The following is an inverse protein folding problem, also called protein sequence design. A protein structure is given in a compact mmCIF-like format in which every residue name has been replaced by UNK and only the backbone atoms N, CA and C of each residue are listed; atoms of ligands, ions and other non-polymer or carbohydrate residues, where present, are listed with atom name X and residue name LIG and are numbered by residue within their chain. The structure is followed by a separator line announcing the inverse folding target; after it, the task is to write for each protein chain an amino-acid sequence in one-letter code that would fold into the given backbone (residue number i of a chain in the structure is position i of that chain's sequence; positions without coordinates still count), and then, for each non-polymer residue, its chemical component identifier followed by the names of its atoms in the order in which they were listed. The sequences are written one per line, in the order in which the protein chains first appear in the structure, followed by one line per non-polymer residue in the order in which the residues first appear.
data_IF_888693984164
#
_entry.id   IF_888693984164
#
_cell.length_a   1.000
_cell.length_b   1.000
_cell.length_c   1.000
_cell.angle_alpha   90.00
_cell.angle_beta   90.00
_cell.angle_gamma   90.00
#
_symmetry.space_group_name_H-M   'P 1'
#
loop_
_entity.id
_entity.type
_entity.pdbx_description
1 polymer ?
#
# COMPACT_ATOMS: atom_id res chain seq x y z
N UNK A 1 -20.09 -5.69 -0.48
CA UNK A 1 -19.43 -4.32 -1.65
C UNK A 1 -20.69 -5.08 -3.05
N UNK A 2 -21.37 -3.99 -3.07
CA UNK A 2 -21.80 -3.86 -5.02
C UNK A 2 -20.88 -4.79 -5.87
N UNK A 3 -21.47 -5.47 -6.28
CA UNK A 3 -20.62 -6.34 -7.48
C UNK A 3 -20.08 -5.82 -8.27
N UNK A 4 -19.24 -5.79 -8.03
CA UNK A 4 -18.33 -5.36 -8.99
C UNK A 4 -17.70 -5.51 -10.28
N UNK A 5 -18.42 -5.11 -11.41
CA UNK A 5 -18.81 -5.76 -12.40
C UNK A 5 -17.52 -5.98 -13.19
N UNK A 6 -16.24 -4.84 -13.46
CA UNK A 6 -14.97 -4.76 -13.58
C UNK A 6 -14.23 -6.07 -13.40
N UNK A 7 -14.43 -6.40 -12.04
CA UNK A 7 -13.65 -7.23 -11.56
C UNK A 7 -13.80 -8.48 -11.71
N UNK A 8 -13.05 -9.56 -11.87
CA UNK A 8 -13.38 -10.92 -11.13
C UNK A 8 -14.21 -11.33 -10.42
N UNK A 9 -15.55 -11.76 -10.41
CA UNK A 9 -16.46 -11.95 -9.67
C UNK A 9 -16.08 -13.02 -8.78
N UNK A 10 -15.76 -12.85 -7.47
CA UNK A 10 -15.40 -13.81 -6.03
C UNK A 10 -16.66 -14.32 -5.61
N UNK A 11 -16.55 -15.05 -4.44
CA UNK A 11 -17.57 -15.08 -3.83
C UNK A 11 -18.07 -13.81 -2.99
N UNK A 12 -19.21 -14.12 -2.33
CA UNK A 12 -20.09 -12.73 -1.82
C UNK A 12 -19.25 -12.52 -0.42
N UNK A 13 -18.70 -13.16 0.17
CA UNK A 13 -18.14 -13.40 1.49
C UNK A 13 -16.68 -14.17 0.83
N UNK A 14 -15.53 -13.54 1.73
CA UNK A 14 -14.51 -14.19 1.82
C UNK A 14 -13.91 -13.85 3.23
N UNK A 15 -13.33 -14.86 4.57
CA UNK A 15 -12.87 -14.47 5.68
C UNK A 15 -11.60 -15.03 5.99
N UNK A 16 -10.42 -14.34 5.99
CA UNK A 16 -9.07 -14.77 6.12
C UNK A 16 -8.66 -15.70 7.19
N UNK A 17 -8.16 -16.98 6.57
CA UNK A 17 -7.91 -17.95 7.65
C UNK A 17 -7.03 -17.89 9.19
N UNK A 18 -6.94 -16.47 9.27
CA UNK A 18 -6.21 -15.93 10.83
C UNK A 18 -7.39 -15.53 11.69
N UNK A 19 -8.06 -15.68 11.12
CA UNK A 19 -9.51 -15.03 12.02
C UNK A 19 -9.93 -16.73 13.16
N UNK A 20 -9.14 -17.81 12.60
CA UNK A 20 -9.57 -19.24 13.29
C UNK A 20 -8.31 -19.67 13.76
N UNK A 21 -7.44 -18.88 13.46
CA UNK A 21 -6.04 -19.61 13.56
C UNK A 21 -5.58 -19.90 15.05
N UNK A 22 -5.74 -20.87 15.99
CA UNK A 22 -5.56 -20.94 17.34
C UNK A 22 -4.54 -20.32 17.81
N UNK A 23 -3.88 -19.33 18.43
CA UNK A 23 -3.07 -18.46 18.58
C UNK A 23 -2.65 -17.20 17.77
N UNK A 24 -3.47 -17.25 17.36
CA UNK A 24 -3.33 -15.60 16.62
C UNK A 24 -3.15 -14.59 17.71
N UNK A 25 -2.22 -14.48 18.60
CA UNK A 25 -1.26 -13.46 18.67
C UNK A 25 -1.05 -12.70 17.34
N UNK A 26 -1.84 -11.16 17.62
CA UNK A 26 -1.65 -9.67 16.69
C UNK A 26 -0.58 -10.55 15.97
N UNK A 27 -0.78 -11.06 14.59
CA UNK A 27 -0.24 -10.96 13.46
C UNK A 27 -0.31 -9.54 13.06
N UNK A 28 0.37 -8.92 13.97
CA UNK A 28 1.00 -7.46 13.18
C UNK A 28 1.67 -7.53 11.85
N UNK A 29 0.71 -7.28 10.92
CA UNK A 29 0.77 -6.76 9.65
C UNK A 29 2.31 -6.07 9.21
N UNK A 30 3.08 -5.86 10.04
CA UNK A 30 4.42 -5.01 9.86
C UNK A 30 5.33 -5.97 10.82
N UNK A 31 4.88 -6.91 11.49
CA UNK A 31 6.24 -8.06 11.87
C UNK A 31 7.12 -8.70 11.09
N UNK A 32 7.96 -8.64 10.60
CA UNK A 32 8.73 -9.28 9.85
C UNK A 32 8.99 -10.76 10.63
N UNK A 33 9.71 -11.58 10.08
CA UNK A 33 10.39 -12.85 10.23
C UNK A 33 10.77 -12.45 11.87
N UNK A 34 10.43 -12.97 13.01
CA UNK A 34 11.00 -13.23 14.25
C UNK A 34 10.30 -11.77 15.27
N UNK A 35 9.49 -11.64 15.35
CA UNK A 35 9.25 -10.74 16.80
C UNK A 35 8.88 -11.37 18.13
N UNK A 36 10.50 -12.23 18.09
CA UNK A 36 10.49 -11.93 19.80
C UNK A 36 9.97 -10.58 20.28
N UNK A 37 9.29 -10.55 21.54
CA UNK A 37 8.95 -9.46 22.09
C UNK A 37 9.92 -8.05 22.08
N UNK A 38 9.97 -7.23 21.05
CA UNK A 38 10.45 -6.21 21.12
C UNK A 38 11.98 -5.86 21.24
N UNK A 39 12.87 -6.66 21.47
CA UNK A 39 14.25 -5.86 22.51
C UNK A 39 14.18 -4.46 22.13
N UNK A 40 14.39 -3.86 23.86
CA UNK A 40 14.54 -2.19 23.94
C UNK A 40 15.48 -1.47 22.09
N UNK A 41 14.98 -0.96 21.54
CA UNK A 41 15.78 -0.54 20.23
C UNK A 41 16.48 1.28 20.59
N UNK A 42 17.45 1.40 20.65
CA UNK A 42 17.70 2.96 20.43
C UNK A 42 16.79 3.72 19.71
N UNK A 43 16.37 4.72 20.51
CA UNK A 43 14.93 5.37 20.17
C UNK A 43 15.69 6.36 18.92
N UNK A 44 17.50 7.13 18.60
CA UNK A 44 17.86 7.56 17.36
C UNK A 44 18.42 6.51 16.73
N UNK A 45 18.52 5.09 16.46
CA UNK A 45 18.74 3.92 15.22
C UNK A 45 17.94 4.32 14.28
N UNK A 46 18.20 4.42 12.94
CA UNK A 46 17.23 4.24 11.97
C UNK A 46 17.28 2.73 11.13
N UNK A 47 16.28 2.49 10.20
CA UNK A 47 16.29 1.24 9.87
C UNK A 47 17.09 1.05 8.30
N UNK A 48 17.96 0.07 8.70
CA UNK A 48 18.52 0.18 6.90
C UNK A 48 17.77 0.20 5.84
N UNK A 49 18.04 1.18 5.00
CA UNK A 49 17.24 1.29 3.88
C UNK A 49 17.82 0.46 2.63
N UNK A 50 17.09 0.26 1.59
CA UNK A 50 17.47 -0.28 0.23
C UNK A 50 16.60 0.51 -0.75
N UNK A 51 16.86 1.78 -1.15
CA UNK A 51 16.39 2.81 -2.59
C UNK A 51 17.52 2.80 -3.97
N UNK A 52 15.78 2.17 -4.85
CA UNK A 52 16.29 2.72 -6.36
C UNK A 52 15.62 3.25 -7.03
N UNK A 53 16.48 4.37 -7.35
CA UNK A 53 15.38 5.07 -8.59
C UNK A 53 15.45 4.43 -10.19
N UNK A 54 14.95 5.05 -10.41
CA UNK A 54 14.18 4.08 -12.33
C UNK A 54 14.33 2.46 -12.20
N UNK A 55 13.27 2.36 -11.34
CA UNK A 55 13.21 0.96 -11.25
C UNK A 55 12.46 0.17 -12.43
N UNK A 56 11.64 0.93 -12.59
CA UNK A 56 10.21 0.90 -13.84
C UNK A 56 10.62 1.37 -15.01
N UNK A 57 10.91 0.87 -16.42
CA UNK A 57 10.98 1.07 -17.37
C UNK A 57 9.97 1.84 -18.18
N UNK A 58 8.50 1.53 -17.59
CA UNK A 58 7.53 2.14 -18.03
C UNK A 58 7.11 3.40 -17.52
N UNK A 59 8.11 4.29 -16.59
CA UNK A 59 7.57 5.35 -16.08
C UNK A 59 8.86 6.40 -16.29
N UNK A 60 7.89 7.52 -16.40
CA UNK A 60 9.14 8.47 -16.67
C UNK A 60 9.58 9.05 -15.25
N UNK A 61 9.75 8.39 -14.51
CA UNK A 61 10.54 8.46 -13.17
C UNK A 61 9.61 7.28 -12.34
N UNK A 62 10.70 7.12 -11.07
CA UNK A 62 10.08 5.81 -10.42
C UNK A 62 11.37 5.39 -9.35
N UNK A 63 10.46 4.68 -8.35
CA UNK A 63 11.76 4.85 -7.03
C UNK A 63 11.16 3.26 -6.47
N UNK A 64 11.82 2.58 -5.57
CA UNK A 64 11.53 1.55 -4.93
C UNK A 64 12.59 1.72 -3.86
N UNK A 65 11.75 1.49 -2.37
CA UNK A 65 11.86 1.57 -1.23
C UNK A 65 11.78 0.52 -0.82
N UNK A 66 12.64 -0.09 0.33
CA UNK A 66 13.05 -1.34 0.85
C UNK A 66 13.44 -1.13 2.59
N UNK A 67 12.84 -1.22 3.62
CA UNK A 67 13.21 -0.97 4.92
C UNK A 67 13.79 -2.50 5.54
N UNK A 68 14.55 -2.78 6.57
CA UNK A 68 14.36 -3.53 7.30
C UNK A 68 13.13 -3.51 8.63
N UNK A 69 12.55 -4.75 8.03
CA UNK A 69 10.87 -4.72 8.95
C UNK A 69 9.78 -4.81 7.36
N UNK A 70 10.21 -5.54 6.90
CA UNK A 70 8.99 -5.97 5.91
C UNK A 70 8.22 -4.90 4.68
N UNK A 71 8.40 -3.02 4.97
CA UNK A 71 8.06 -2.24 3.68
C UNK A 71 8.87 -2.23 3.11
N UNK A 72 8.16 -2.24 2.07
CA UNK A 72 8.29 -2.29 0.49
C UNK A 72 7.27 -1.58 -0.06
N UNK A 73 7.86 -0.17 -0.28
CA UNK A 73 7.41 0.34 -1.57
C UNK A 73 7.81 1.07 -2.93
N UNK A 74 7.09 1.02 -3.63
CA UNK A 74 7.14 0.98 -5.76
C UNK A 74 6.02 2.82 -5.55
N UNK A 75 7.04 3.60 -6.35
CA UNK A 75 6.04 4.47 -6.62
C UNK A 75 6.80 4.83 -7.91
N UNK A 76 6.04 5.21 -9.07
CA UNK A 76 5.97 5.88 -9.81
C UNK A 76 5.32 7.11 -10.66
N UNK A 77 6.06 7.93 -11.53
CA UNK A 77 5.76 9.05 -11.88
C UNK A 77 5.30 9.10 -13.41
N UNK A 78 4.67 9.69 -14.02
CA UNK A 78 4.21 9.99 -15.16
C UNK A 78 4.04 11.45 -15.24
N UNK A 79 5.38 11.88 -16.19
CA UNK A 79 5.35 13.39 -16.49
C UNK A 79 3.88 14.31 -16.65
N UNK A 80 4.27 15.81 -16.72
CA UNK A 80 3.15 16.84 -16.75
C UNK A 80 2.46 16.07 -17.85
N UNK A 81 0.92 16.18 -17.13
CA UNK A 81 -0.45 15.62 -17.91
C UNK A 81 -0.85 17.20 -18.00
N UNK A 82 -1.74 17.04 -18.68
CA UNK A 82 -2.40 17.83 -19.03
C UNK A 82 -3.79 17.48 -18.49
N UNK A 83 -4.56 18.19 -17.41
CA UNK A 83 -5.70 17.59 -16.77
C UNK A 83 -7.07 17.85 -17.54
N UNK A 84 -7.84 17.20 -18.08
CA UNK A 84 -8.59 17.13 -18.70
C UNK A 84 -9.85 18.08 -17.33
N UNK A 85 -10.36 18.64 -17.83
CA UNK A 85 -10.94 19.57 -17.21
C UNK A 85 -12.48 19.04 -16.61
N UNK A 86 -11.85 18.92 -14.95
CA UNK A 86 -13.11 18.39 -14.13
C UNK A 86 -14.63 18.47 -15.21
N UNK A 87 -15.44 17.44 -14.62
CA UNK A 87 -16.67 17.81 -15.27
C UNK A 87 -17.26 18.48 -14.32
N UNK A 88 -17.82 19.66 -14.39
CA UNK A 88 -18.05 20.88 -14.08
C UNK A 88 -19.30 20.40 -12.75
N UNK A 89 -19.15 20.32 -11.70
CA UNK A 89 -19.97 20.37 -10.64
C UNK A 89 -21.03 20.90 -10.95
N UNK A 90 -22.46 19.98 -11.67
CA UNK A 90 -23.74 20.78 -11.64
C UNK A 90 -23.99 22.20 -10.39
N UNK A 91 -23.81 23.45 -11.39
CA UNK A 91 -23.77 24.55 -10.33
C UNK A 91 -25.40 24.31 -10.43
N UNK A 92 -26.33 23.82 -9.45
CA UNK A 92 -27.44 23.97 -8.97
C UNK A 92 -28.23 25.68 -8.60
N UNK A 93 -27.53 26.43 -9.77
CA UNK A 93 -27.67 28.01 -9.34
C UNK A 93 -29.41 28.03 -9.42
N UNK A 94 -30.02 27.62 -7.79
CA UNK A 94 -31.48 28.54 -7.90
C UNK A 94 -31.36 29.63 -8.26
N UNK A 95 -32.26 30.12 -9.07
CA UNK A 95 -33.06 32.05 -9.19
C UNK A 95 -34.37 31.24 -9.26
#
# INVERSE_FOLDING_TARGET
MPLDHRRLRGPDESQPPALWAAGAEEDEAGAGEGEAAAAPRDPCALRPLFARAGLLSQAEGSAYVELSGGTKVLCAAWGPREASPAPAAAALRHT
#
